data_IF_236501131079
#
_entry.id   IF_236501131079
#
_cell.length_a   1.000
_cell.length_b   1.000
_cell.length_c   1.000
_cell.angle_alpha   90.00
_cell.angle_beta   90.00
_cell.angle_gamma   90.00
#
_symmetry.space_group_name_H-M   'P 1'
#
loop_
_entity.id
_entity.type
_entity.pdbx_description
1 polymer ?
#
# COMPACT_ATOMS: atom_id res chain seq x y z
N UNK A 1 1.53 21.80 1.93
CA UNK A 1 2.05 21.89 0.47
C UNK A 1 3.28 20.55 0.24
N UNK A 2 3.83 20.22 0.73
CA UNK A 2 4.92 19.25 0.37
C UNK A 2 4.05 17.83 0.21
N UNK A 3 3.51 17.61 0.72
CA UNK A 3 2.20 16.44 0.88
C UNK A 3 1.64 16.40 -0.62
N UNK A 4 1.31 17.65 -0.95
CA UNK A 4 0.21 17.64 -2.25
C UNK A 4 1.58 17.76 -3.56
N UNK A 5 2.39 18.75 -3.60
CA UNK A 5 3.57 18.07 -4.40
C UNK A 5 3.91 16.48 -5.04
N UNK A 6 4.37 15.90 -3.80
CA UNK A 6 4.57 14.53 -3.98
C UNK A 6 3.66 13.53 -4.71
N UNK A 7 2.42 14.08 -4.33
CA UNK A 7 1.01 13.21 -4.91
C UNK A 7 1.12 13.32 -6.22
N UNK A 8 1.50 14.95 -6.59
CA UNK A 8 1.19 15.06 -8.02
C UNK A 8 2.55 14.66 -9.07
N UNK A 9 3.15 14.33 -8.23
CA UNK A 9 4.57 14.00 -9.21
C UNK A 9 4.38 12.37 -9.14
N UNK A 10 4.23 11.97 -8.42
CA UNK A 10 3.50 10.10 -8.17
C UNK A 10 2.73 10.03 -9.78
N UNK A 11 1.74 10.88 -9.83
CA UNK A 11 0.71 10.67 -10.35
C UNK A 11 0.86 10.93 -12.13
N UNK A 12 1.92 11.87 -12.59
CA UNK A 12 2.57 12.39 -13.30
C UNK A 12 3.83 11.13 -13.94
N UNK A 13 4.29 10.72 -12.85
CA UNK A 13 5.20 9.52 -13.02
C UNK A 13 4.70 8.54 -13.13
N UNK A 14 3.66 8.18 -12.98
CA UNK A 14 3.12 6.87 -13.02
C UNK A 14 2.42 6.83 -14.87
N UNK A 15 1.66 7.92 -15.04
CA UNK A 15 1.61 8.52 -15.74
C UNK A 15 2.57 8.18 -17.06
N UNK A 16 3.67 8.81 -17.33
CA UNK A 16 4.51 8.66 -17.88
C UNK A 16 5.28 7.15 -18.51
N UNK A 17 4.82 6.40 -16.91
CA UNK A 17 5.34 5.35 -17.42
C UNK A 17 3.84 4.13 -18.06
N UNK A 18 3.04 4.72 -18.15
CA UNK A 18 1.62 3.99 -18.71
C UNK A 18 1.42 3.01 -17.62
N UNK A 19 1.56 3.34 -16.47
CA UNK A 19 0.90 2.88 -15.39
C UNK A 19 -0.04 3.39 -14.98
N UNK A 20 -1.54 2.63 -14.71
CA UNK A 20 -2.71 2.94 -13.73
C UNK A 20 -2.52 3.32 -12.67
N UNK A 21 -2.84 4.84 -12.72
CA UNK A 21 -2.72 5.08 -10.98
C UNK A 21 -3.53 4.76 -10.39
N UNK A 22 -4.74 4.14 -10.40
CA UNK A 22 -5.82 3.42 -9.65
C UNK A 22 -5.76 2.18 -9.12
N UNK A 23 -5.33 1.54 -9.99
CA UNK A 23 -4.51 0.10 -10.02
C UNK A 23 -2.96 0.17 -10.41
N UNK A 24 -2.58 0.51 -9.47
CA UNK A 24 -0.68 0.42 -10.42
C UNK A 24 0.04 -1.18 -10.64
N UNK A 25 -0.80 -2.08 -9.62
CA UNK A 25 -0.48 -3.78 -9.95
C UNK A 25 -1.88 -4.13 -10.24
N UNK A 26 -2.17 -4.29 -11.46
CA UNK A 26 -2.67 -5.05 -12.18
C UNK A 26 -3.06 -6.61 -11.73
N UNK A 27 -1.40 -7.44 -11.37
CA UNK A 27 -0.80 -8.50 -11.44
C UNK A 27 -1.03 -9.05 -9.67
N UNK A 28 -1.54 -7.86 -8.51
CA UNK A 28 -2.40 -8.17 -7.53
C UNK A 28 -1.38 -8.48 -6.77
N UNK A 29 -0.25 -8.35 -6.78
CA UNK A 29 1.06 -8.43 -5.87
C UNK A 29 1.26 -7.40 -4.40
N UNK A 30 0.50 -6.06 -5.41
CA UNK A 30 -0.12 -5.67 -4.17
C UNK A 30 -1.31 -4.59 -4.18
N UNK A 31 -2.01 -4.90 -2.63
CA UNK A 31 -3.72 -4.50 -3.06
C UNK A 31 -4.13 -3.22 -2.98
N UNK A 32 -4.80 -2.71 -2.59
CA UNK A 32 -6.03 -1.33 -2.04
C UNK A 32 -5.99 -2.08 -0.66
N UNK A 33 -6.73 -2.96 -0.46
CA UNK A 33 -6.78 -4.26 0.50
C UNK A 33 -6.01 -4.81 0.80
N UNK A 34 -4.95 -4.69 2.21
CA UNK A 34 -4.19 -6.11 1.90
C UNK A 34 -5.10 -7.68 2.23
N UNK A 35 -4.24 -8.30 1.39
CA UNK A 35 -4.55 -10.00 1.22
C UNK A 35 -3.30 -10.67 1.94
N UNK A 36 -3.44 -11.63 2.17
CA UNK A 36 -2.76 -12.82 2.83
C UNK A 36 -2.24 -12.65 4.16
N UNK A 37 -3.08 -11.70 4.72
CA UNK A 37 -2.38 -11.40 6.29
C UNK A 37 -3.23 -12.38 7.06
N UNK A 38 -2.56 -13.64 7.84
CA UNK A 38 -2.82 -14.13 8.81
C UNK A 38 -2.68 -13.33 10.53
N UNK A 39 -3.59 -13.36 10.98
CA UNK A 39 -3.75 -12.69 12.41
C UNK A 39 -3.81 -14.24 13.61
N UNK A 40 -2.64 -13.82 14.02
CA UNK A 40 -2.55 -14.99 15.58
C UNK A 40 -2.64 -14.03 16.86
N UNK A 41 -3.50 -15.16 17.77
CA UNK A 41 -4.00 -14.46 18.81
C UNK A 41 -2.77 -14.17 19.91
N UNK A 42 -2.65 -13.26 20.16
CA UNK A 42 -1.59 -13.18 21.57
C UNK A 42 -1.55 -14.08 22.79
N UNK A 43 -0.45 -14.21 22.74
CA UNK A 43 -0.84 -15.41 24.01
C UNK A 43 -1.08 -14.53 25.48
N UNK A 44 -1.66 -14.61 26.12
CA UNK A 44 -2.17 -14.41 27.92
C UNK A 44 -0.98 -13.91 28.12
N UNK A 45 0.45 -14.68 28.14
CA UNK A 45 1.63 -14.48 29.05
C UNK A 45 2.12 -13.22 28.45
N UNK A 46 2.01 -12.79 27.10
CA UNK A 46 2.80 -12.14 26.47
C UNK A 46 2.90 -10.49 26.88
N UNK A 47 1.12 -10.90 27.98
CA UNK A 47 1.11 -8.45 28.19
C UNK A 47 2.07 -8.27 29.60
N UNK A 48 2.60 -8.94 29.99
CA UNK A 48 3.37 -8.76 31.29
C UNK A 48 4.86 -8.55 31.38
N UNK A 49 5.29 -8.90 29.99
CA UNK A 49 6.64 -9.00 29.76
C UNK A 49 6.97 -7.75 29.49
#
# INVERSE_FOLDING_TARGET
YYMVCAQIISFYKAWQLGITVDNPCPTGEVNRVVQGVTIYPLKQGDIND
#
